data_IF_614605018136
#
_entry.id   IF_614605018136
#
_cell.length_a   1.000
_cell.length_b   1.000
_cell.length_c   1.000
_cell.angle_alpha   90.00
_cell.angle_beta   90.00
_cell.angle_gamma   90.00
#
_symmetry.space_group_name_H-M   'P 1'
#
loop_
_entity.id
_entity.type
_entity.pdbx_description
1 polymer ?
#
# COMPACT_ATOMS: atom_id res chain seq x y z
N UNK A 1 2.90 -22.70 -11.63
CA UNK A 1 2.71 -22.24 -12.81
C UNK A 1 2.12 -21.75 -14.04
N UNK A 2 1.72 -20.24 -14.40
CA UNK A 2 0.54 -20.23 -15.62
C UNK A 2 -0.52 -19.15 -15.04
N UNK A 3 -0.22 -19.14 -13.43
CA UNK A 3 -1.19 -17.87 -13.11
C UNK A 3 -0.68 -17.52 -13.08
N UNK A 4 -1.79 -15.90 -13.24
CA UNK A 4 -1.34 -14.45 -13.34
C UNK A 4 -2.14 -13.78 -12.26
N UNK A 5 -0.89 -13.00 -11.74
CA UNK A 5 -1.46 -12.40 -10.11
C UNK A 5 -1.07 -11.16 -10.22
N UNK A 6 -2.11 -9.99 -9.33
CA UNK A 6 -1.33 -9.01 -8.62
C UNK A 6 -0.91 -9.01 -7.23
N UNK A 7 0.50 -8.05 -7.40
CA UNK A 7 1.23 -8.24 -6.02
C UNK A 7 0.87 -6.35 -5.91
N UNK A 8 -0.03 -6.55 -4.78
CA UNK A 8 -0.58 -4.94 -5.01
C UNK A 8 -0.77 -4.53 -3.00
N UNK A 9 0.56 -4.72 -1.99
CA UNK A 9 0.70 -4.18 -0.99
C UNK A 9 0.26 -2.72 -0.99
N UNK A 10 -1.02 -1.73 0.19
CA UNK A 10 -1.32 -0.79 0.20
C UNK A 10 -1.22 -0.22 1.63
N UNK A 11 -1.48 0.93 1.93
CA UNK A 11 -1.09 1.43 3.41
C UNK A 11 -2.30 2.56 3.17
N UNK A 12 -3.91 2.55 4.13
CA UNK A 12 -4.90 3.48 4.11
C UNK A 12 -4.85 4.03 5.64
N UNK A 13 -5.43 4.76 5.79
CA UNK A 13 -5.62 5.90 6.58
C UNK A 13 -7.31 6.44 6.23
N UNK A 14 -8.01 5.03 6.65
CA UNK A 14 -9.30 5.03 6.39
C UNK A 14 -10.46 5.89 8.02
N UNK A 15 -10.80 7.05 7.43
CA UNK A 15 -11.30 7.64 8.76
C UNK A 15 -12.52 6.81 9.75
N UNK A 16 -13.26 5.98 9.32
CA UNK A 16 -14.37 5.48 9.65
C UNK A 16 -13.67 4.47 10.08
N UNK A 17 -12.66 3.48 10.15
CA UNK A 17 -11.80 2.53 10.92
C UNK A 17 -11.07 3.31 11.73
N UNK A 18 -10.61 4.26 11.65
CA UNK A 18 -9.82 4.66 12.63
C UNK A 18 -10.98 5.66 13.92
N UNK A 19 -12.06 5.95 13.54
CA UNK A 19 -13.10 6.36 14.74
C UNK A 19 -13.55 4.92 15.39
N UNK A 20 -13.97 3.87 14.79
CA UNK A 20 -13.89 2.59 15.39
C UNK A 20 -13.14 1.96 16.51
N UNK A 21 -11.68 1.94 15.54
CA UNK A 21 -10.81 1.30 16.78
C UNK A 21 -10.35 2.10 17.93
N UNK A 22 -10.51 3.19 17.41
CA UNK A 22 -10.41 4.40 18.80
C UNK A 22 -11.77 3.92 19.61
N UNK A 23 -13.09 4.55 19.25
CA UNK A 23 -14.37 3.70 20.15
C UNK A 23 -14.29 2.04 21.03
N UNK A 24 -13.58 1.51 20.25
CA UNK A 24 -13.53 0.17 20.79
C UNK A 24 -11.99 -0.12 21.76
N UNK A 25 -11.41 0.82 21.92
CA UNK A 25 -9.95 1.21 22.31
C UNK A 25 -9.17 -0.19 21.84
N UNK A 26 -9.34 -0.64 20.15
CA UNK A 26 -8.68 -1.87 19.52
C UNK A 26 -7.02 -1.59 18.78
N UNK A 27 -6.65 -2.62 19.57
CA UNK A 27 -5.19 -2.45 19.70
C UNK A 27 -4.36 -1.04 20.20
N UNK A 28 -4.51 -0.75 21.28
CA UNK A 28 -4.55 0.24 22.11
C UNK A 28 -2.67 0.70 22.41
N UNK A 29 -2.40 -0.66 22.66
CA UNK A 29 -0.97 -1.06 23.28
C UNK A 29 0.18 -0.49 21.82
N UNK A 30 -0.47 -0.42 20.49
CA UNK A 30 0.36 -0.93 19.34
C UNK A 30 -0.33 0.96 18.60
N UNK A 31 -1.34 1.47 18.92
CA UNK A 31 -2.07 2.54 18.10
C UNK A 31 -1.98 3.80 19.01
N UNK A 32 -1.04 4.83 18.45
CA UNK A 32 -1.28 6.17 18.81
C UNK A 32 -2.19 6.89 18.23
N UNK A 33 -3.35 6.89 18.73
CA UNK A 33 -4.43 7.74 17.97
C UNK A 33 -4.63 9.32 18.14
N UNK A 34 -3.90 9.75 18.51
CA UNK A 34 -3.33 11.12 18.39
C UNK A 34 -2.61 11.55 17.28
N UNK A 35 -1.61 10.64 17.49
CA UNK A 35 -0.88 11.10 16.05
C UNK A 35 -1.18 10.09 14.91
N UNK A 36 -1.85 9.01 14.76
CA UNK A 36 -2.83 8.61 13.76
C UNK A 36 -3.75 9.84 12.96
N UNK A 37 -4.59 10.34 13.89
CA UNK A 37 -5.39 11.69 13.17
C UNK A 37 -4.60 12.82 12.38
N UNK A 38 -3.31 12.99 12.41
CA UNK A 38 -2.54 13.57 11.66
C UNK A 38 -2.99 13.22 10.22
N UNK A 39 -2.74 11.85 9.86
CA UNK A 39 -3.04 11.35 8.65
C UNK A 39 -4.35 11.02 8.41
N UNK A 40 -5.49 11.58 8.90
CA UNK A 40 -6.83 11.30 8.65
C UNK A 40 -7.39 11.75 7.59
N UNK A 41 -6.86 12.57 6.57
CA UNK A 41 -6.82 12.96 5.22
C UNK A 41 -5.66 12.81 4.09
N UNK A 42 -5.01 11.71 4.58
CA UNK A 42 -4.27 11.24 3.65
C UNK A 42 -4.82 10.41 2.72
N UNK A 43 -5.45 9.84 2.90
CA UNK A 43 -5.95 8.44 2.02
C UNK A 43 -5.32 7.29 2.37
N UNK A 44 -4.75 6.88 1.11
CA UNK A 44 -3.90 5.97 1.46
C UNK A 44 -2.60 5.70 -0.07
N UNK A 45 -2.10 4.72 0.12
CA UNK A 45 -1.14 4.48 -0.84
C UNK A 45 -1.15 3.30 -1.79
N UNK A 46 -0.84 2.94 -3.11
CA UNK A 46 -1.10 0.96 -3.38
C UNK A 46 -0.19 1.60 -4.25
N UNK A 47 1.19 0.12 -4.11
CA UNK A 47 1.64 -0.11 -5.13
C UNK A 47 1.79 -1.73 -5.75
N UNK A 48 0.98 -1.60 -6.84
CA UNK A 48 0.72 -2.83 -7.56
C UNK A 48 1.70 -2.77 -9.18
N UNK A 49 1.74 -4.59 -9.00
CA UNK A 49 2.43 -4.79 -10.29
C UNK A 49 1.47 -6.03 -10.73
N UNK A 50 1.66 -7.00 -12.30
CA UNK A 50 1.32 -7.89 -12.31
C UNK A 50 2.44 -9.03 -12.89
N UNK A 51 2.08 -10.49 -12.60
CA UNK A 51 2.91 -11.34 -12.19
C UNK A 51 2.84 -12.51 -13.19
N UNK A 52 3.15 -13.03 -14.09
CA UNK A 52 3.07 -14.72 -14.75
C UNK A 52 3.70 -15.59 -13.74
N UNK A 53 3.39 -16.51 -12.76
CA UNK A 53 4.37 -17.66 -12.42
C UNK A 53 4.49 -18.72 -13.23
N UNK A 54 6.04 -18.31 -12.90
CA UNK A 54 6.98 -19.61 -14.10
C UNK A 54 7.22 -20.54 -13.18
N UNK A 55 8.00 -21.63 -13.75
CA UNK A 55 8.54 -22.95 -13.78
C UNK A 55 9.32 -22.96 -11.91
N UNK A 56 9.82 -21.46 -12.39
CA UNK A 56 11.12 -21.58 -11.48
C UNK A 56 11.23 -19.87 -10.74
N UNK A 57 9.80 -19.41 -10.92
CA UNK A 57 9.91 -18.22 -9.46
C UNK A 57 8.87 -17.07 -10.62
N UNK A 58 8.50 -16.17 -11.20
CA UNK A 58 7.82 -15.35 -11.46
C UNK A 58 8.42 -14.57 -12.15
N UNK A 59 7.81 -13.42 -13.24
CA UNK A 59 8.18 -12.71 -14.41
C UNK A 59 7.14 -11.51 -14.23
N UNK A 60 7.54 -10.34 -13.90
CA UNK A 60 6.71 -9.18 -14.05
C UNK A 60 6.48 -8.81 -15.61
N UNK A 61 5.20 -8.47 -15.57
CA UNK A 61 4.30 -7.90 -17.12
C UNK A 61 4.27 -6.60 -16.71
N UNK A 62 4.32 -6.42 -18.13
CA UNK A 62 4.24 -4.61 -18.39
C UNK A 62 5.42 -4.22 -18.50
N UNK A 63 5.75 -2.82 -18.68
CA UNK A 63 6.68 -1.74 -18.35
C UNK A 63 6.74 -1.50 -17.18
N UNK A 64 8.69 -0.89 -16.91
CA UNK A 64 8.96 -0.95 -15.44
C UNK A 64 8.32 0.28 -15.37
N UNK A 65 7.41 0.44 -13.60
CA UNK A 65 6.97 1.61 -13.42
C UNK A 65 8.08 2.25 -12.22
N UNK A 66 8.45 3.61 -12.12
CA UNK A 66 9.04 4.02 -10.89
C UNK A 66 8.70 3.72 -9.45
N UNK A 67 9.48 3.18 -8.93
CA UNK A 67 9.47 2.68 -7.38
C UNK A 67 9.88 3.31 -6.60
N UNK A 68 10.81 3.89 -6.52
CA UNK A 68 11.68 4.75 -5.54
C UNK A 68 11.16 6.49 -5.79
N UNK A 69 11.49 6.85 -4.55
CA UNK A 69 11.00 8.40 -4.75
C UNK A 69 11.29 9.35 -5.57
N UNK A 70 12.53 9.06 -5.94
CA UNK A 70 13.25 9.78 -6.74
C UNK A 70 13.46 9.38 -8.17
N UNK A 71 12.63 8.45 -8.16
CA UNK A 71 12.22 7.87 -9.85
C UNK A 71 10.99 8.64 -10.26
N UNK A 72 9.82 8.62 -8.88
CA UNK A 72 8.78 8.94 -9.10
C UNK A 72 8.77 10.23 -9.50
N UNK A 73 9.43 11.24 -8.28
CA UNK A 73 9.87 12.84 -8.82
C UNK A 73 10.63 13.02 -9.94
N UNK A 74 11.57 12.41 -10.93
CA UNK A 74 12.12 12.43 -11.90
C UNK A 74 10.49 12.47 -13.30
N UNK A 75 10.03 11.64 -13.14
CA UNK A 75 9.12 11.73 -14.02
C UNK A 75 8.24 12.91 -13.94
N UNK A 76 7.76 13.70 -13.04
CA UNK A 76 6.86 15.43 -12.57
C UNK A 76 7.59 16.11 -13.75
N UNK A 77 8.81 16.35 -13.63
CA UNK A 77 9.51 17.43 -14.42
C UNK A 77 9.42 17.86 -16.06
#
# INVERSE_FOLDING_TARGET
PGFVITIEPGIYFVPQLMDLWRSQNHCADFLDFDALDQWRDFGGIRNEEDFLITSDGARRLGKAKPLTIDEVEALRS
#
